data_IF_026531800056
#
_entry.id   IF_026531800056
#
_cell.length_a   1.000
_cell.length_b   1.000
_cell.length_c   1.000
_cell.angle_alpha   90.00
_cell.angle_beta   90.00
_cell.angle_gamma   90.00
#
_symmetry.space_group_name_H-M   'P 1'
#
loop_
_entity.id
_entity.type
_entity.pdbx_description
1 polymer ?
#
# COMPACT_ATOMS: atom_id res chain seq x y z
N UNK A 1 6.27 -30.54 -0.71
CA UNK A 1 6.51 -29.92 0.73
C UNK A 1 6.34 -28.71 1.12
N UNK A 2 7.36 -27.96 0.35
CA UNK A 2 7.95 -26.03 0.88
C UNK A 2 7.06 -25.16 -0.26
N UNK A 3 6.60 -25.77 -1.07
CA UNK A 3 5.88 -24.62 -2.68
C UNK A 3 4.45 -24.39 -1.81
N UNK A 4 3.65 -25.66 -1.02
CA UNK A 4 2.49 -25.13 -0.92
C UNK A 4 2.31 -24.76 0.55
N UNK A 5 3.91 -24.82 1.52
CA UNK A 5 3.79 -23.81 2.85
C UNK A 5 3.75 -22.57 2.48
N UNK A 6 4.34 -21.94 1.34
CA UNK A 6 4.86 -20.91 1.61
C UNK A 6 3.40 -20.57 0.63
N UNK A 7 2.51 -20.68 -0.30
CA UNK A 7 1.22 -20.34 -1.13
C UNK A 7 0.29 -20.35 0.13
N UNK A 8 -0.07 -21.28 1.25
CA UNK A 8 -0.63 -20.87 2.39
C UNK A 8 -0.36 -20.06 3.46
N UNK A 9 0.57 -19.72 3.74
CA UNK A 9 1.06 -18.40 4.54
C UNK A 9 0.87 -17.09 3.78
N UNK A 10 1.29 -17.34 2.29
CA UNK A 10 0.95 -15.82 1.50
C UNK A 10 -0.69 -15.80 1.36
N UNK A 11 -1.48 -16.79 1.18
CA UNK A 11 -2.86 -16.53 1.56
C UNK A 11 -3.01 -16.04 2.92
N UNK A 12 -2.55 -17.09 3.99
CA UNK A 12 -3.23 -16.14 5.06
C UNK A 12 -3.02 -15.04 5.72
N UNK A 13 -1.38 -14.36 5.07
CA UNK A 13 -1.07 -12.80 5.16
C UNK A 13 -2.36 -12.15 4.45
N UNK A 14 -2.50 -12.73 3.32
CA UNK A 14 -3.85 -12.08 2.28
C UNK A 14 -4.61 -11.48 2.80
N UNK A 15 -5.08 -12.86 3.83
CA UNK A 15 -6.57 -13.12 4.25
C UNK A 15 -6.31 -11.58 5.57
N UNK A 16 -5.38 -11.82 6.23
CA UNK A 16 -5.26 -10.92 7.27
C UNK A 16 -5.38 -9.61 7.17
N UNK A 17 -4.17 -9.32 5.32
CA UNK A 17 -4.54 -7.83 5.40
C UNK A 17 -5.93 -7.38 5.18
N UNK A 18 -6.73 -8.17 4.15
CA UNK A 18 -7.68 -7.63 3.85
C UNK A 18 -8.59 -7.69 5.08
N UNK A 19 -8.57 -8.21 5.99
CA UNK A 19 -9.34 -8.02 7.24
C UNK A 19 -8.80 -6.85 7.99
N UNK A 20 -7.16 -6.63 8.16
CA UNK A 20 -6.75 -5.61 8.50
C UNK A 20 -7.14 -4.62 7.79
N UNK A 21 -6.54 -4.20 6.55
CA UNK A 21 -7.67 -3.12 5.69
C UNK A 21 -8.79 -2.46 6.09
N UNK A 22 -9.77 -3.36 5.95
CA UNK A 22 -11.56 -3.24 6.25
C UNK A 22 -11.17 -2.81 7.88
N UNK A 23 -10.81 -3.29 8.47
CA UNK A 23 -11.17 -2.47 9.99
C UNK A 23 -9.83 -1.23 9.98
N UNK A 24 -9.33 -0.92 9.40
CA UNK A 24 -8.15 0.17 9.42
C UNK A 24 -8.61 1.17 8.66
N UNK A 25 -9.80 1.18 7.96
CA UNK A 25 -10.28 2.09 6.76
C UNK A 25 -11.72 2.58 7.04
N UNK A 26 -11.91 1.52 8.03
CA UNK A 26 -13.14 2.20 8.42
C UNK A 26 -13.20 2.41 10.03
N UNK A 27 -12.02 2.77 10.44
CA UNK A 27 -11.69 3.06 11.98
C UNK A 27 -10.41 4.32 12.16
N UNK A 28 -9.84 5.11 10.47
CA UNK A 28 -8.93 5.50 10.68
C UNK A 28 -9.37 6.76 10.55
N UNK A 29 -10.75 7.32 10.84
CA UNK A 29 -11.07 8.82 11.07
C UNK A 29 -11.46 8.90 12.79
N UNK A 30 -11.56 7.71 13.48
CA UNK A 30 -11.79 7.50 14.73
C UNK A 30 -10.55 7.53 15.27
N UNK A 31 -9.24 6.88 15.22
CA UNK A 31 -7.92 6.83 15.02
C UNK A 31 -7.40 8.35 15.64
N UNK A 32 -7.69 9.22 14.39
CA UNK A 32 -7.17 10.04 14.09
C UNK A 32 -7.91 11.37 15.36
N UNK A 33 -9.24 10.83 15.46
CA UNK A 33 -9.93 11.82 16.20
C UNK A 33 -9.18 11.70 18.29
N UNK A 34 -9.32 10.87 18.26
CA UNK A 34 -8.73 10.05 19.24
C UNK A 34 -7.13 10.19 19.69
N UNK A 35 -6.42 10.37 18.93
CA UNK A 35 -5.16 10.84 19.22
C UNK A 35 -5.12 12.90 19.29
N UNK A 36 -6.08 13.32 19.33
CA UNK A 36 -6.49 15.25 19.54
C UNK A 36 -5.64 15.68 18.68
N UNK A 37 -4.88 14.99 17.15
CA UNK A 37 -3.93 15.72 16.29
C UNK A 37 -4.90 16.03 15.21
N UNK A 38 -5.04 17.35 15.26
CA UNK A 38 -5.40 17.78 13.85
C UNK A 38 -5.14 17.41 12.54
N UNK A 39 -5.48 16.77 11.49
CA UNK A 39 -5.17 15.94 10.74
C UNK A 39 -4.61 16.93 9.56
N UNK A 40 -4.55 17.96 9.93
CA UNK A 40 -4.27 18.93 8.85
C UNK A 40 -2.95 19.76 9.20
N UNK A 41 -1.78 18.99 9.11
CA UNK A 41 -1.15 19.01 9.17
C UNK A 41 0.08 19.42 7.51
N UNK A 42 -0.59 18.78 6.44
CA UNK A 42 -0.32 19.05 5.21
C UNK A 42 -1.52 19.22 4.23
N UNK A 43 -2.83 19.00 4.53
CA UNK A 43 -4.33 19.78 3.73
C UNK A 43 -4.61 18.62 2.52
N UNK A 44 -3.89 17.28 3.29
CA UNK A 44 -4.28 15.98 2.19
C UNK A 44 -5.54 15.17 2.59
N UNK A 45 -6.47 15.58 3.84
CA UNK A 45 -7.36 15.18 4.31
C UNK A 45 -8.76 15.67 3.53
N UNK A 46 -9.15 16.77 2.76
CA UNK A 46 -9.83 16.94 2.68
C UNK A 46 -10.04 15.94 0.64
N UNK A 47 -8.55 15.61 0.11
CA UNK A 47 -8.50 14.76 -0.97
C UNK A 47 -8.28 13.19 -0.92
N UNK A 48 -8.15 13.22 0.68
CA UNK A 48 -8.73 11.86 0.76
C UNK A 48 -9.97 11.30 1.00
N UNK A 49 -10.65 12.45 1.65
CA UNK A 49 -12.09 12.52 1.55
C UNK A 49 -12.70 11.98 0.29
N UNK A 50 -12.66 12.90 -0.34
CA UNK A 50 -13.20 12.97 -2.03
C UNK A 50 -12.75 11.58 -2.71
N UNK A 51 -11.72 11.18 -2.43
CA UNK A 51 -11.12 9.95 -3.41
C UNK A 51 -11.90 8.77 -2.26
N UNK A 52 -11.84 8.43 -1.17
CA UNK A 52 -12.64 7.68 -0.15
C UNK A 52 -14.26 7.69 -0.78
N UNK A 53 -14.89 9.31 -0.80
CA UNK A 53 -16.23 8.92 -1.09
C UNK A 53 -16.22 8.82 -2.85
N UNK A 54 -15.58 8.36 -3.88
CA UNK A 54 -15.65 8.21 -5.45
C UNK A 54 -15.12 7.03 -5.49
N UNK A 55 -14.17 6.18 -4.08
CA UNK A 55 -14.16 4.88 -4.23
C UNK A 55 -14.96 3.56 -4.22
N UNK A 56 -15.77 4.49 -3.17
CA UNK A 56 -16.86 3.73 -2.47
C UNK A 56 -18.21 3.45 -3.12
N UNK A 57 -17.72 4.13 -4.87
CA UNK A 57 -18.87 4.06 -5.67
C UNK A 57 -18.72 3.26 -5.99
N UNK A 58 -17.29 2.59 -6.33
CA UNK A 58 -16.82 1.18 -7.31
C UNK A 58 -15.83 0.52 -6.15
N UNK A 59 -16.41 -0.16 -5.14
CA UNK A 59 -15.26 -0.48 -3.60
C UNK A 59 -15.05 -1.57 -4.17
N UNK A 60 -14.87 -2.93 -4.72
CA UNK A 60 -14.79 -3.85 -5.01
C UNK A 60 -14.00 -3.83 -6.46
N UNK A 61 -13.68 -3.40 -7.60
CA UNK A 61 -13.09 -3.54 -8.68
C UNK A 61 -12.25 -2.01 -9.41
N UNK A 62 -12.58 -0.74 -8.34
CA UNK A 62 -12.42 0.84 -8.71
C UNK A 62 -12.90 1.29 -9.71
N UNK A 63 -12.46 2.44 -10.22
CA UNK A 63 -12.43 2.95 -11.73
C UNK A 63 -11.81 2.51 -12.54
N UNK A 64 -10.89 1.61 -12.65
CA UNK A 64 -9.82 1.45 -13.62
C UNK A 64 -8.63 1.91 -13.56
N UNK A 65 -7.51 1.40 -13.92
CA UNK A 65 -6.33 2.03 -14.00
C UNK A 65 -5.99 3.47 -15.16
N UNK A 66 -5.44 4.31 -15.02
CA UNK A 66 -4.92 5.38 -15.80
C UNK A 66 -4.07 6.06 -15.57
N UNK A 67 -2.71 5.49 -14.25
CA UNK A 67 -2.12 5.87 -13.72
C UNK A 67 -2.35 7.47 -12.98
N UNK A 68 -2.34 8.31 -13.54
CA UNK A 68 -2.24 9.54 -12.87
C UNK A 68 -4.04 9.74 -13.35
N UNK A 69 -4.42 11.02 -12.24
CA UNK A 69 -5.83 11.36 -12.30
C UNK A 69 -5.90 12.19 -13.42
N UNK A 70 -6.12 11.73 -14.51
CA UNK A 70 -6.83 12.87 -15.62
C UNK A 70 -8.32 13.74 -15.49
N UNK A 71 -7.67 15.18 -15.53
CA UNK A 71 -8.88 15.75 -14.45
C UNK A 71 -10.15 16.39 -15.27
N UNK A 72 -10.04 15.69 -17.08
CA UNK A 72 -10.61 15.89 -17.89
C UNK A 72 -11.63 14.96 -18.43
N UNK A 73 -10.88 13.78 -17.59
CA UNK A 73 -11.67 11.99 -17.89
C UNK A 73 -12.97 12.00 -16.59
N UNK A 74 -13.72 11.51 -16.52
CA UNK A 74 -14.67 10.62 -15.53
C UNK A 74 -14.45 9.60 -14.93
N UNK A 75 -14.21 9.38 -14.23
CA UNK A 75 -15.01 10.14 -12.83
C UNK A 75 -14.03 11.14 -11.95
N UNK A 76 -12.94 11.52 -12.89
CA UNK A 76 -11.73 12.40 -11.92
C UNK A 76 -11.52 13.98 -12.15
N UNK A 77 -12.71 13.94 -13.08
CA UNK A 77 -13.17 15.69 -13.26
C UNK A 77 -13.25 15.94 -11.92
N UNK A 78 -12.39 17.71 -11.03
CA UNK A 78 -12.58 17.91 -10.15
C UNK A 78 -12.40 17.56 -8.49
N UNK A 79 -11.75 16.04 -9.21
CA UNK A 79 -11.74 14.89 -7.62
C UNK A 79 -10.68 15.58 -6.52
N UNK A 80 -9.54 16.10 -7.35
CA UNK A 80 -9.03 16.42 -6.13
C UNK A 80 -8.23 17.95 -6.58
N UNK A 81 -9.43 19.33 -6.55
CA UNK A 81 -8.92 20.57 -6.36
C UNK A 81 -8.89 21.22 -5.23
N UNK A 82 -7.63 22.22 -4.57
CA UNK A 82 -7.28 23.04 -3.77
C UNK A 82 -6.86 24.09 -4.11
N UNK A 83 -7.45 25.27 -3.71
CA UNK A 83 -7.10 26.66 -3.73
C UNK A 83 -6.68 26.69 -5.30
N UNK A 84 -7.77 26.28 -6.21
CA UNK A 84 -7.48 26.35 -7.92
C UNK A 84 -6.51 25.10 -8.44
N UNK A 85 -5.46 24.65 -7.68
CA UNK A 85 -4.84 23.61 -7.94
C UNK A 85 -5.08 22.22 -8.07
N UNK A 86 -5.28 21.36 -9.20
CA UNK A 86 -5.74 20.12 -9.44
C UNK A 86 -4.49 19.37 -9.23
N UNK A 87 -4.52 18.33 -8.44
CA UNK A 87 -3.98 17.53 -8.09
C UNK A 87 -4.03 16.16 -8.71
N UNK A 88 -3.27 15.30 -8.76
CA UNK A 88 -3.86 14.15 -10.11
C UNK A 88 -3.16 12.80 -9.24
N UNK A 89 -3.19 12.77 -8.02
CA UNK A 89 -2.44 11.33 -7.28
C UNK A 89 -3.10 11.65 -5.55
N UNK A 90 -3.24 10.87 -4.94
CA UNK A 90 -3.15 10.90 -3.64
C UNK A 90 -2.79 11.08 -2.51
N UNK A 91 -0.99 10.87 -3.08
CA UNK A 91 -0.11 11.15 -2.43
C UNK A 91 -0.13 9.63 -1.37
N UNK A 92 -0.67 9.03 -1.22
CA UNK A 92 -0.40 7.74 -0.50
C UNK A 92 -1.35 6.91 -1.70
N UNK A 93 -0.04 5.83 -1.89
CA UNK A 93 -0.28 4.49 -3.19
C UNK A 93 -1.51 3.70 -2.42
N UNK A 94 -1.77 3.20 -1.62
CA UNK A 94 -2.88 2.41 -0.92
C UNK A 94 -4.36 3.31 -1.33
N UNK A 95 -4.90 4.82 -1.51
CA UNK A 95 -5.38 5.33 -1.87
C UNK A 95 -5.61 5.56 -3.12
N UNK A 96 -4.89 5.39 -3.68
CA UNK A 96 -4.63 5.44 -5.76
C UNK A 96 -4.99 4.38 -6.27
N UNK A 97 -4.10 2.76 -5.81
CA UNK A 97 -4.80 1.92 -5.82
C UNK A 97 -6.38 0.91 -5.12
N UNK A 98 -6.49 1.64 -4.13
CA UNK A 98 -8.31 1.48 -3.78
C UNK A 98 -8.90 2.41 -4.79
N UNK A 99 -8.95 3.55 -5.24
CA UNK A 99 -9.54 4.16 -6.17
C UNK A 99 -9.63 3.53 -7.18
N UNK A 100 -8.46 3.26 -7.79
CA UNK A 100 -8.08 3.08 -9.46
C UNK A 100 -8.92 1.41 -9.49
N UNK A 101 -8.33 0.85 -8.70
CA UNK A 101 -8.48 -0.93 -8.52
C UNK A 101 -9.36 -1.69 -7.36
N UNK A 102 -9.53 -0.93 -7.06
CA UNK A 102 -10.83 -1.57 -5.68
C UNK A 102 -10.13 -2.05 -4.47
N UNK A 103 -10.66 -2.85 -3.87
CA UNK A 103 -10.37 -3.71 -2.67
C UNK A 103 -9.57 -4.83 -3.34
N UNK A 104 -9.73 -5.52 -4.80
CA UNK A 104 -9.47 -6.81 -5.16
C UNK A 104 -7.84 -6.26 -5.60
N UNK A 105 -7.60 -5.32 -6.08
CA UNK A 105 -5.76 -4.29 -6.25
C UNK A 105 -5.30 -4.10 -4.78
N UNK A 106 -5.80 -3.21 -3.88
CA UNK A 106 -5.49 -3.28 -2.72
C UNK A 106 -4.98 -4.48 -2.41
N UNK A 107 -5.63 -5.86 -2.35
CA UNK A 107 -5.21 -7.04 -1.48
C UNK A 107 -3.98 -7.32 -2.17
N UNK A 108 -4.50 -7.39 -3.69
CA UNK A 108 -2.99 -7.58 -4.55
C UNK A 108 -1.74 -6.93 -4.11
N UNK A 109 -1.92 -5.93 -4.06
CA UNK A 109 -0.78 -4.93 -3.93
C UNK A 109 -0.24 -5.56 -2.10
N UNK A 110 -1.20 -5.71 -1.55
CA UNK A 110 -0.89 -5.60 0.09
C UNK A 110 -0.13 -6.64 0.18
N UNK A 111 -0.23 -8.15 -0.74
CA UNK A 111 0.23 -9.31 -0.61
C UNK A 111 1.77 -8.84 -1.43
N UNK A 112 2.13 -8.99 -2.41
CA UNK A 112 3.06 -8.12 -2.98
C UNK A 112 4.34 -7.73 -2.05
N UNK A 113 3.34 -6.41 -1.57
CA UNK A 113 4.43 -6.03 -0.38
C UNK A 113 4.91 -6.82 0.75
N UNK A 114 3.90 -7.62 1.34
CA UNK A 114 4.45 -8.05 2.46
C UNK A 114 4.80 -9.44 2.06
N UNK A 115 4.77 -9.93 0.86
CA UNK A 115 5.44 -11.25 0.73
C UNK A 115 7.08 -11.01 0.60
N UNK A 116 7.41 -9.50 -0.56
CA UNK A 116 8.98 -8.57 -1.00
C UNK A 116 9.00 -8.55 0.56
N UNK A 117 8.39 -7.48 1.35
CA UNK A 117 9.16 -7.06 2.73
C UNK A 117 9.64 -8.22 3.67
N UNK A 118 8.42 -9.13 3.59
CA UNK A 118 9.47 -10.73 4.24
C UNK A 118 10.61 -11.19 3.90
N UNK A 119 10.22 -11.38 2.32
CA UNK A 119 12.13 -11.42 1.89
C UNK A 119 13.05 -11.16 2.21
N UNK A 120 12.91 -9.57 2.01
CA UNK A 120 13.38 -9.07 1.89
C UNK A 120 14.44 -9.29 3.36
N UNK A 121 13.48 -9.39 4.84
CA UNK A 121 13.64 -9.21 6.15
C UNK A 121 14.51 -10.62 6.36
N UNK A 122 14.00 -11.93 5.53
CA UNK A 122 14.78 -12.83 5.74
C UNK A 122 16.05 -13.13 4.97
N UNK A 123 16.20 -12.18 3.89
CA UNK A 123 17.36 -12.00 2.87
C UNK A 123 18.29 -11.20 3.66
N UNK A 124 17.70 -10.36 4.65
CA UNK A 124 19.09 -9.50 5.66
C UNK A 124 19.15 -9.89 7.11
N UNK A 125 18.66 -11.37 7.61
CA UNK A 125 18.79 -11.99 8.65
C UNK A 125 19.64 -13.32 8.41
N UNK A 126 18.93 -13.93 7.17
CA UNK A 126 19.67 -15.17 6.96
C UNK A 126 20.97 -14.97 6.47
N UNK A 127 22.54 -15.58 6.63
CA UNK A 127 23.39 -15.69 5.92
C UNK A 127 23.51 -15.91 4.49
N UNK A 128 23.56 -15.17 3.40
CA UNK A 128 23.84 -15.68 1.96
C UNK A 128 24.43 -16.79 1.62
N UNK A 129 23.66 -17.80 1.37
CA UNK A 129 24.44 -19.28 1.10
C UNK A 129 24.01 -19.62 -0.59
N UNK A 130 25.18 -18.32 -1.37
CA UNK A 130 25.30 -18.28 -2.76
C UNK A 130 25.84 -19.97 -3.01
N UNK A 131 26.72 -20.38 -2.71
CA UNK A 131 27.29 -21.92 -2.75
C UNK A 131 26.93 -22.39 -1.65
N UNK A 132 27.23 -23.74 -1.97
CA UNK A 132 26.38 -25.14 -1.02
C UNK A 132 27.73 -24.93 0.29
N UNK A 133 28.98 -25.02 -0.01
CA UNK A 133 30.19 -24.92 0.79
C UNK A 133 30.87 -24.11 0.92
N UNK A 134 30.11 -23.06 0.79
CA UNK A 134 30.67 -21.50 1.52
C UNK A 134 30.20 -20.62 2.54
N UNK A 135 30.47 -20.44 3.58
CA UNK A 135 29.90 -19.25 4.19
C UNK A 135 30.21 -17.74 4.27
N UNK A 136 29.30 -17.00 2.98
CA UNK A 136 29.66 -15.61 2.93
C UNK A 136 29.62 -14.82 4.31
N UNK A 137 30.48 -14.14 4.55
CA UNK A 137 30.90 -13.07 5.87
C UNK A 137 29.51 -12.09 5.28
N UNK A 138 28.86 -11.55 6.67
CA UNK A 138 27.62 -10.70 6.64
C UNK A 138 28.06 -9.74 5.49
N UNK A 139 27.50 -9.47 4.71
CA UNK A 139 27.64 -8.27 3.93
C UNK A 139 26.68 -6.96 4.04
N UNK A 140 26.53 -5.63 4.13
CA UNK A 140 25.80 -4.45 4.68
C UNK A 140 24.92 -4.50 3.45
N UNK A 141 25.03 -4.86 2.04
CA UNK A 141 24.56 -4.95 1.10
C UNK A 141 23.30 -5.43 1.17
N UNK A 142 23.17 -6.64 2.39
CA UNK A 142 22.15 -7.41 2.83
C UNK A 142 21.19 -6.62 3.29
N UNK A 143 21.25 -5.58 3.50
CA UNK A 143 20.01 -4.70 4.10
C UNK A 143 19.35 -3.88 3.14
N UNK A 144 20.02 -3.66 2.03
CA UNK A 144 19.79 -2.64 1.07
C UNK A 144 18.48 -2.83 0.50
N UNK A 145 17.63 -4.10 0.30
CA UNK A 145 15.93 -4.31 0.15
C UNK A 145 15.77 -4.30 1.08
N UNK A 146 15.97 -4.43 2.09
CA UNK A 146 14.66 -4.70 3.38
C UNK A 146 14.87 -2.69 3.79
N UNK A 147 15.98 -2.21 3.55
CA UNK A 147 15.71 -0.52 3.23
C UNK A 147 15.28 0.42 2.93
N UNK A 148 14.98 -0.08 1.17
CA UNK A 148 14.36 0.05 0.28
C UNK A 148 12.76 0.25 0.09
N UNK A 149 12.69 -1.31 1.01
CA UNK A 149 11.24 -1.98 0.80
C UNK A 149 10.87 -0.82 2.01
N UNK A 150 11.45 -0.50 3.11
CA UNK A 150 10.84 0.56 4.11
C UNK A 150 10.41 1.87 3.94
N UNK A 151 11.47 2.38 2.69
CA UNK A 151 11.07 3.45 2.53
C UNK A 151 9.79 3.48 1.29
N UNK A 152 9.65 2.47 0.62
CA UNK A 152 8.74 2.47 -0.26
C UNK A 152 7.14 2.30 0.51
N UNK A 153 7.54 1.73 1.56
CA UNK A 153 5.65 1.18 2.54
C UNK A 153 5.61 2.39 2.97
N UNK A 154 6.48 3.35 3.34
CA UNK A 154 5.86 4.69 4.04
C UNK A 154 5.40 6.40 3.13
N UNK A 155 5.42 5.30 2.02
CA UNK A 155 5.34 7.01 0.99
C UNK A 155 3.34 7.46 0.92
#
# INVERSE_FOLDING_TARGET
GRRRGRLVLAGGVAVAAVVGAGIVATRTAEVFELLGRSPDLTGRFQIWESVLGLAQQQPVVGWGWIGYWAPWVHPFQGLAVRSGVTYLQAHDAYLDVLLQVGAIGLLAFACVIVTTYVRSWWAAIDRPQHRRDRVEPYSTLALAPLLLMTALVVQ
#
